data_IF_452802599705
#
_entry.id   IF_452802599705
#
_cell.length_a   1.000
_cell.length_b   1.000
_cell.length_c   1.000
_cell.angle_alpha   90.00
_cell.angle_beta   90.00
_cell.angle_gamma   90.00
#
_symmetry.space_group_name_H-M   'P 1'
#
loop_
_entity.id
_entity.type
_entity.pdbx_description
1 polymer ?
#
# COMPACT_ATOMS: atom_id res chain seq x y z
N UNK A 1 14.91 -42.90 -24.88
CA UNK A 1 14.77 -41.18 -24.71
C UNK A 1 15.03 -40.48 -23.69
N UNK A 2 15.75 -39.76 -23.17
CA UNK A 2 15.98 -39.52 -21.73
C UNK A 2 14.56 -38.27 -21.48
N UNK A 3 14.21 -38.36 -20.68
CA UNK A 3 12.81 -37.18 -20.21
C UNK A 3 13.79 -36.01 -19.71
N UNK A 4 13.03 -34.92 -20.59
CA UNK A 4 13.83 -33.64 -20.50
C UNK A 4 13.43 -33.32 -18.47
N UNK A 5 14.48 -32.89 -17.90
CA UNK A 5 14.04 -32.43 -16.08
C UNK A 5 12.73 -31.37 -16.21
N UNK A 6 11.51 -31.68 -15.86
CA UNK A 6 10.75 -30.88 -15.85
C UNK A 6 11.34 -29.23 -15.14
N UNK A 7 11.09 -27.98 -15.79
CA UNK A 7 11.73 -26.95 -15.02
C UNK A 7 10.95 -26.81 -14.33
N UNK A 8 11.31 -26.91 -12.76
CA UNK A 8 11.31 -26.36 -11.58
C UNK A 8 10.34 -24.63 -11.81
N UNK A 9 9.71 -24.75 -12.10
CA UNK A 9 9.07 -23.19 -11.91
C UNK A 9 8.98 -22.62 -10.14
N UNK A 10 10.30 -22.04 -10.42
CA UNK A 10 10.78 -21.06 -8.94
C UNK A 10 9.71 -20.18 -9.19
N UNK A 11 8.36 -20.68 -7.99
CA UNK A 11 7.21 -19.56 -8.27
C UNK A 11 7.59 -17.88 -7.47
N UNK A 12 8.11 -16.76 -8.03
CA UNK A 12 8.30 -15.64 -7.70
C UNK A 12 7.32 -15.11 -7.04
N UNK A 13 7.62 -15.28 -5.80
CA UNK A 13 6.53 -14.57 -4.64
C UNK A 13 6.61 -12.60 -5.19
N UNK A 14 4.79 -12.77 -5.21
CA UNK A 14 4.51 -11.30 -5.56
C UNK A 14 3.56 -11.03 -4.99
N UNK A 15 3.32 -9.68 -4.48
CA UNK A 15 2.61 -8.80 -3.83
C UNK A 15 0.69 -9.18 -3.97
N UNK A 16 0.82 -10.30 -4.67
CA UNK A 16 -0.63 -11.20 -4.67
C UNK A 16 -0.74 -12.14 -3.91
N UNK A 17 0.30 -12.84 -3.93
CA UNK A 17 0.43 -14.08 -3.26
C UNK A 17 0.77 -14.19 -1.67
N UNK A 18 0.00 -12.71 -0.71
CA UNK A 18 -0.06 -12.64 0.56
C UNK A 18 -1.12 -11.48 1.19
N UNK A 19 -2.19 -12.03 2.28
CA UNK A 19 -2.99 -10.97 2.96
C UNK A 19 -2.37 -9.78 2.78
N UNK A 20 -2.90 -9.09 1.88
CA UNK A 20 -2.98 -7.35 1.59
C UNK A 20 -2.64 -6.59 3.44
N UNK A 21 -3.39 -6.95 4.48
CA UNK A 21 -2.69 -6.16 5.89
C UNK A 21 -1.69 -6.76 6.54
N UNK A 22 -1.27 -8.19 6.15
CA UNK A 22 0.25 -8.17 6.63
C UNK A 22 1.55 -7.54 5.82
N UNK A 23 0.94 -7.70 4.62
CA UNK A 23 1.89 -6.86 3.56
C UNK A 23 2.19 -5.39 3.77
N UNK A 24 0.70 -4.86 4.05
CA UNK A 24 0.94 -3.53 4.71
C UNK A 24 1.51 -3.37 5.87
N UNK A 25 1.41 -3.79 7.29
CA UNK A 25 2.01 -4.01 8.28
C UNK A 25 3.34 -4.24 8.00
N UNK A 26 4.05 -5.07 7.36
CA UNK A 26 5.60 -5.38 7.16
C UNK A 26 6.09 -4.34 6.38
N UNK A 27 5.60 -3.90 5.18
CA UNK A 27 6.09 -2.93 4.40
C UNK A 27 6.18 -1.53 5.46
N UNK A 28 4.89 -1.08 6.20
CA UNK A 28 4.78 0.15 7.12
C UNK A 28 6.43 0.28 8.03
N UNK A 29 6.49 -1.19 8.49
CA UNK A 29 7.94 -0.95 9.35
C UNK A 29 9.25 -0.97 8.33
N UNK A 30 9.32 -1.37 7.60
CA UNK A 30 10.34 -0.92 6.06
C UNK A 30 10.54 0.25 5.72
N UNK A 31 9.24 0.93 5.45
CA UNK A 31 9.28 2.28 4.72
C UNK A 31 9.75 3.13 6.03
N UNK A 32 9.34 2.88 7.41
CA UNK A 32 9.64 3.91 8.37
C UNK A 32 11.34 4.28 8.60
N UNK A 33 12.17 3.27 8.32
CA UNK A 33 13.65 3.12 8.07
C UNK A 33 14.43 4.16 6.51
N UNK A 34 13.19 4.42 5.95
CA UNK A 34 13.61 5.60 4.62
C UNK A 34 13.25 6.75 5.25
N UNK A 35 14.28 7.68 4.97
CA UNK A 35 14.46 8.95 5.29
C UNK A 35 13.44 10.04 4.66
N UNK A 36 13.33 9.76 3.67
CA UNK A 36 12.69 10.47 2.41
C UNK A 36 10.89 10.25 2.85
N UNK A 37 10.23 9.09 3.94
CA UNK A 37 9.22 9.70 4.10
C UNK A 37 8.93 9.78 5.93
N UNK A 38 8.57 10.42 5.67
CA UNK A 38 8.02 11.33 7.20
C UNK A 38 6.85 11.67 7.33
N UNK A 39 6.57 11.47 8.44
CA UNK A 39 4.54 12.15 8.70
C UNK A 39 5.06 13.73 8.93
N UNK A 40 4.50 14.98 7.93
CA UNK A 40 4.63 16.50 8.23
C UNK A 40 3.92 16.40 9.72
N UNK A 41 4.27 17.74 10.19
CA UNK A 41 4.33 17.76 11.33
C UNK A 41 2.18 18.12 11.35
N UNK A 42 1.78 18.29 10.58
CA UNK A 42 0.04 18.66 10.48
C UNK A 42 -0.79 17.25 10.81
N UNK A 43 0.13 16.44 10.15
CA UNK A 43 -0.43 14.94 10.26
C UNK A 43 -0.89 14.65 12.22
N UNK A 44 -0.64 14.85 13.10
CA UNK A 44 -1.04 14.89 14.00
C UNK A 44 -2.32 14.89 14.51
N UNK A 45 -2.98 16.15 13.33
CA UNK A 45 -3.98 17.26 13.99
C UNK A 45 -5.23 16.79 13.22
N UNK A 46 -4.52 15.86 11.85
CA UNK A 46 -5.95 15.96 10.85
C UNK A 46 -6.80 14.79 11.24
N UNK A 47 -8.06 14.50 10.59
CA UNK A 47 -8.81 13.35 10.05
C UNK A 47 -7.87 13.07 8.56
N UNK A 48 -8.05 11.86 8.24
CA UNK A 48 -8.49 10.83 7.07
C UNK A 48 -8.73 11.19 5.74
N UNK A 49 -10.43 11.72 6.42
CA UNK A 49 -11.40 11.77 5.02
C UNK A 49 -12.30 12.49 5.99
N UNK A 50 -13.39 13.36 5.40
CA UNK A 50 -14.28 14.15 6.23
C UNK A 50 -15.52 13.06 6.22
N UNK A 51 -15.30 11.60 5.80
CA UNK A 51 -16.45 11.09 6.13
C UNK A 51 -15.84 10.12 7.76
N UNK A 52 -14.74 10.69 8.24
CA UNK A 52 -13.91 9.82 9.57
C UNK A 52 -14.37 11.18 10.30
N UNK A 53 -14.95 10.48 11.77
CA UNK A 53 -15.16 11.71 13.53
C UNK A 53 -14.11 11.47 13.73
N UNK A 54 -13.26 10.64 13.87
CA UNK A 54 -11.67 10.96 14.83
C UNK A 54 -10.95 11.44 14.20
N UNK A 55 -9.41 11.61 14.10
CA UNK A 55 -8.09 11.39 14.38
C UNK A 55 -7.72 9.70 13.94
N UNK A 56 -6.78 9.46 13.10
CA UNK A 56 -5.82 8.38 13.30
C UNK A 56 -5.49 7.92 15.32
N UNK A 57 -6.02 6.90 15.60
CA UNK A 57 -5.16 6.61 16.80
C UNK A 57 -4.01 6.08 17.05
N UNK A 58 -3.39 5.65 16.10
CA UNK A 58 -2.23 4.92 15.66
C UNK A 58 -1.10 5.49 15.69
N UNK A 59 -0.41 6.02 16.36
CA UNK A 59 0.65 7.24 15.69
C UNK A 59 1.82 7.20 14.79
N UNK A 60 1.59 5.61 14.41
CA UNK A 60 2.15 5.40 12.64
C UNK A 60 1.41 5.43 11.55
N UNK A 61 0.22 5.80 11.86
CA UNK A 61 -0.56 5.85 10.50
C UNK A 61 -0.08 6.06 9.31
N UNK A 62 0.71 7.14 9.42
CA UNK A 62 1.57 8.10 8.34
C UNK A 62 2.11 6.48 7.41
N UNK A 63 2.77 5.99 7.78
CA UNK A 63 3.74 5.06 7.37
C UNK A 63 2.61 3.30 6.80
N UNK A 64 1.47 3.06 7.83
CA UNK A 64 0.92 2.23 7.09
C UNK A 64 -0.38 2.72 6.09
N UNK A 65 -0.52 4.44 6.16
CA UNK A 65 -1.32 4.80 4.88
C UNK A 65 -0.35 4.74 3.31
N UNK A 66 1.05 5.08 3.85
CA UNK A 66 2.14 5.39 2.40
C UNK A 66 2.40 3.62 2.07
N UNK A 67 2.36 2.95 2.85
CA UNK A 67 2.57 1.08 2.56
C UNK A 67 1.31 1.07 1.97
N UNK A 68 0.15 1.25 2.14
CA UNK A 68 -1.05 0.77 1.07
C UNK A 68 -1.48 1.66 0.40
N UNK A 69 -1.10 2.73 -0.17
CA UNK A 69 -1.21 3.55 -1.11
C UNK A 69 0.16 3.12 -2.24
N UNK A 70 1.30 2.47 -1.60
CA UNK A 70 2.23 1.93 -2.53
C UNK A 70 1.67 0.67 -2.86
N UNK A 71 0.98 -0.32 -2.03
CA UNK A 71 0.22 -1.51 -2.65
C UNK A 71 -1.08 -1.68 -3.41
N UNK A 72 -1.42 -0.29 -3.75
CA UNK A 72 -2.71 0.00 -4.46
C UNK A 72 -2.18 0.77 -5.78
N UNK A 73 -0.98 1.13 -5.89
CA UNK A 73 -0.30 1.52 -7.16
C UNK A 73 -0.05 0.41 -7.98
N UNK A 74 0.70 -0.36 -6.69
CA UNK A 74 1.30 -1.67 -7.84
C UNK A 74 0.27 -2.20 -8.09
N UNK A 75 -1.33 -2.54 -7.44
CA UNK A 75 -2.19 -3.63 -8.15
C UNK A 75 -3.11 -2.66 -9.31
N UNK A 76 -3.27 -1.76 -8.97
CA UNK A 76 -4.16 -0.84 -9.98
C UNK A 76 -3.42 -0.38 -11.16
N UNK A 77 -2.04 -0.07 -11.39
CA UNK A 77 -1.01 0.22 -11.79
C UNK A 77 -1.11 1.92 -12.02
N UNK A 78 -0.61 2.74 -12.82
CA UNK A 78 -0.95 4.22 -12.85
C UNK A 78 -1.94 5.01 -12.74
N UNK A 79 -1.98 5.51 -11.23
CA UNK A 79 -3.37 6.04 -10.63
C UNK A 79 -3.27 7.54 -10.40
N UNK A 80 -3.98 8.18 -10.65
CA UNK A 80 -4.21 9.59 -10.13
C UNK A 80 -4.94 9.95 -8.67
N UNK A 81 -4.25 11.12 -7.72
CA UNK A 81 -4.78 11.39 -6.64
C UNK A 81 -6.15 11.33 -6.12
N UNK A 82 -7.15 11.62 -7.22
CA UNK A 82 -8.03 11.50 -7.42
C UNK A 82 -9.22 10.17 -7.19
N UNK A 83 -8.42 9.33 -8.21
CA UNK A 83 -8.98 7.82 -8.32
C UNK A 83 -8.68 7.66 -6.98
N UNK A 84 -7.32 7.58 -6.85
CA UNK A 84 -7.05 7.24 -5.66
C UNK A 84 -7.97 7.29 -3.78
N UNK A 85 -8.37 9.04 -4.11
CA UNK A 85 -9.31 9.25 -3.09
C UNK A 85 -10.52 8.30 -2.64
N UNK A 86 -10.84 7.80 -4.56
CA UNK A 86 -11.94 6.83 -4.08
C UNK A 86 -11.99 5.95 -3.57
N UNK A 87 -10.74 5.13 -3.91
CA UNK A 87 -10.56 3.86 -2.93
C UNK A 87 -10.36 3.80 -1.02
N UNK A 88 -10.28 4.80 -0.91
CA UNK A 88 -10.44 5.34 0.73
C UNK A 88 -11.86 6.18 1.12
N UNK A 89 -12.78 6.05 -0.16
CA UNK A 89 -14.44 6.64 0.43
C UNK A 89 -14.82 5.57 1.21
N UNK A 90 -15.92 6.78 1.69
CA UNK A 90 -16.82 5.66 3.02
C UNK A 90 -18.01 6.85 3.11
N UNK A 91 -18.97 6.34 3.82
CA UNK A 91 -20.17 6.57 3.65
C UNK A 91 -20.27 7.92 5.10
N UNK A 92 -20.03 9.26 4.93
CA UNK A 92 -20.70 9.90 5.95
C UNK A 92 -21.84 10.26 6.66
N UNK A 93 -21.95 9.93 7.96
CA UNK A 93 -23.17 10.11 8.98
C UNK A 93 -23.53 11.86 8.80
N UNK A 94 -24.82 12.04 8.13
CA UNK A 94 -25.26 13.45 8.11
C UNK A 94 -27.10 13.51 9.01
N UNK A 95 -26.72 13.11 9.96
CA UNK A 95 -28.10 12.76 10.55
C UNK A 95 -28.98 12.29 9.95
N UNK A 96 -29.72 13.14 9.86
CA UNK A 96 -31.46 12.84 9.52
C UNK A 96 -31.52 13.03 8.20
N UNK A 97 -30.47 13.14 7.28
CA UNK A 97 -30.41 13.38 5.50
C UNK A 97 -29.75 11.75 5.21
N UNK A 98 -30.13 11.44 4.04
CA UNK A 98 -29.46 10.21 3.99
C UNK A 98 -28.12 10.05 3.63
N UNK A 99 -27.14 9.21 4.07
CA UNK A 99 -25.84 9.40 4.07
C UNK A 99 -25.07 9.28 2.50
N UNK A 100 -24.20 9.88 2.52
CA UNK A 100 -23.47 10.22 0.98
C UNK A 100 -22.23 9.68 1.17
N UNK A 101 -21.39 8.47 0.07
CA UNK A 101 -20.20 8.56 -0.06
C UNK A 101 -19.10 9.55 -0.80
N UNK A 102 -17.94 10.14 0.40
CA UNK A 102 -16.81 10.99 0.28
C UNK A 102 -15.80 10.45 0.33
N UNK A 103 -15.09 10.73 -0.98
CA UNK A 103 -13.36 10.48 -0.97
C UNK A 103 -12.31 10.82 0.81
N UNK A 104 -11.64 9.80 0.47
CA UNK A 104 -10.03 10.45 0.73
C UNK A 104 -9.51 11.72 1.20
N UNK A 105 -9.22 11.95 2.00
CA UNK A 105 -8.07 13.37 2.18
C UNK A 105 -7.47 13.37 0.82
N UNK A 106 -7.28 13.82 -0.51
CA UNK A 106 -6.76 14.51 -1.37
C UNK A 106 -5.60 15.08 -0.88
N UNK A 107 -5.18 15.61 -0.05
CA UNK A 107 -3.70 16.12 0.26
C UNK A 107 -2.92 15.51 1.10
N UNK A 108 -3.35 14.59 1.89
CA UNK A 108 -2.60 13.17 2.67
C UNK A 108 -1.82 12.50 1.43
N UNK A 109 -2.93 11.66 0.37
CA UNK A 109 -2.82 11.33 -0.69
C UNK A 109 -1.20 11.94 -1.39
N UNK A 110 -1.80 12.96 -2.07
CA UNK A 110 -0.73 13.85 -2.37
C UNK A 110 0.51 13.74 -2.11
N UNK A 111 0.37 14.37 -0.65
CA UNK A 111 1.67 14.45 0.07
C UNK A 111 2.24 13.07 -0.03
N UNK A 112 2.08 11.96 0.31
CA UNK A 112 2.33 10.17 0.29
C UNK A 112 2.66 10.21 -1.33
N UNK A 113 2.31 10.54 -2.18
CA UNK A 113 3.05 10.14 -3.10
C UNK A 113 3.93 11.30 -3.82
N UNK A 114 3.77 12.38 -3.08
CA UNK A 114 5.00 13.11 -3.43
C UNK A 114 6.43 12.34 -2.30
N UNK A 115 6.55 11.70 -1.65
CA UNK A 115 7.05 11.38 -0.63
C UNK A 115 7.89 10.44 -1.28
N UNK A 116 6.61 9.12 -1.93
CA UNK A 116 6.85 8.02 -2.43
C UNK A 116 7.70 8.13 -4.02
N UNK A 117 7.55 8.84 -4.44
CA UNK A 117 8.54 9.92 -6.03
C UNK A 117 9.87 10.45 -5.28
N UNK A 118 9.87 11.33 -4.05
CA UNK A 118 11.55 11.60 -3.58
C UNK A 118 11.82 9.80 -3.35
N UNK A 119 11.60 9.08 -2.94
CA UNK A 119 11.91 7.89 -2.75
C UNK A 119 12.54 7.06 -3.59
N UNK A 120 11.63 7.42 -4.59
CA UNK A 120 11.94 6.46 -6.17
C UNK A 120 11.24 5.36 -6.04
N UNK A 121 10.35 5.40 -5.18
CA UNK A 121 9.19 3.98 -5.61
C UNK A 121 8.30 4.21 -6.82
N UNK A 122 7.99 5.24 -6.34
CA UNK A 122 6.88 6.02 -7.82
C UNK A 122 7.28 6.51 -9.03
N UNK A 123 6.93 6.76 -9.88
CA UNK A 123 7.26 8.11 -11.36
C UNK A 123 5.96 8.47 -11.57
N UNK A 124 5.90 9.07 -11.80
CA UNK A 124 5.15 9.72 -13.32
C UNK A 124 4.91 9.40 -14.66
N UNK A 125 3.41 8.87 -14.88
CA UNK A 125 3.40 7.71 -15.80
C UNK A 125 3.17 9.12 -16.97
N UNK A 126 3.14 8.49 -18.21
CA UNK A 126 2.99 9.37 -19.42
C UNK A 126 1.50 9.55 -19.74
N UNK A 127 0.63 8.45 -19.73
CA UNK A 127 -0.30 8.45 -19.79
C UNK A 127 -1.61 8.68 -18.40
N UNK A 128 -0.33 9.49 -17.56
CA UNK A 128 -1.12 10.26 -16.37
C UNK A 128 -1.45 9.63 -15.23
N UNK A 129 -1.04 10.14 -13.77
CA UNK A 129 -0.93 9.42 -13.15
C UNK A 129 0.35 9.24 -12.63
N UNK A 130 0.75 7.99 -11.69
CA UNK A 130 1.86 7.68 -11.02
C UNK A 130 1.94 6.32 -11.14
N UNK A 131 2.69 5.83 -11.80
CA UNK A 131 3.11 4.32 -11.75
C UNK A 131 4.37 3.56 -10.48
N UNK A 132 4.21 2.79 -10.52
CA UNK A 132 5.55 1.86 -10.10
C UNK A 132 6.05 1.84 -10.80
N UNK A 133 8.23 2.07 -10.15
CA UNK A 133 9.09 1.52 -10.49
C UNK A 133 9.61 0.54 -10.25
N UNK A 134 10.47 0.10 -10.86
CA UNK A 134 11.47 -1.28 -10.68
C UNK A 134 11.73 -1.51 -9.55
N UNK A 135 12.10 -0.16 -8.32
CA UNK A 135 12.59 0.30 -7.12
C UNK A 135 11.29 -0.61 -6.62
N UNK A 136 10.07 0.01 -6.55
CA UNK A 136 9.12 -0.14 -5.79
C UNK A 136 8.55 -1.29 -6.02
N UNK A 137 8.42 -1.90 -7.26
CA UNK A 137 8.50 -3.66 -7.17
C UNK A 137 9.16 -4.64 -6.59
N UNK A 138 10.73 -4.36 -6.54
CA UNK A 138 11.59 -4.99 -5.58
C UNK A 138 10.74 -4.90 -4.12
N UNK A 139 10.69 -3.89 -3.45
CA UNK A 139 10.65 -3.21 -2.41
C UNK A 139 9.36 -4.32 -2.03
N UNK A 140 8.31 -4.16 -2.89
CA UNK A 140 7.13 -4.69 -2.39
C UNK A 140 6.75 -6.69 -2.44
N UNK A 141 7.09 -7.13 -3.72
CA UNK A 141 7.74 -8.52 -3.77
C UNK A 141 8.74 -9.11 -2.78
N UNK A 142 10.38 -8.26 -2.44
CA UNK A 142 10.48 -8.57 -1.12
C UNK A 142 9.99 -8.42 0.41
N UNK A 143 9.13 -7.67 0.46
CA UNK A 143 8.32 -7.79 1.75
C UNK A 143 7.07 -8.91 1.91
N UNK A 144 7.18 -8.73 0.53
CA UNK A 144 5.87 -10.87 0.23
C UNK A 144 6.27 -11.51 0.38
N UNK A 145 8.13 -11.87 0.27
CA UNK A 145 8.38 -13.05 0.37
C UNK A 145 9.18 -12.92 1.90
N UNK A 146 9.22 -12.12 2.82
CA UNK A 146 9.29 -12.26 3.94
C UNK A 146 7.95 -12.88 4.56
N UNK A 147 6.84 -12.13 4.14
CA UNK A 147 5.70 -11.81 4.90
C UNK A 147 5.14 -13.48 4.60
N UNK A 148 5.89 -13.82 2.96
CA UNK A 148 4.92 -15.27 3.00
C UNK A 148 6.19 -16.68 4.07
N UNK A 149 7.03 -16.21 4.11
CA UNK A 149 7.90 -17.18 5.32
C UNK A 149 7.64 -17.06 6.42
N UNK A 150 7.03 -16.13 7.00
CA UNK A 150 6.99 -15.93 8.85
C UNK A 150 5.12 -16.70 8.37
N UNK A 151 4.38 -16.48 7.57
CA UNK A 151 3.18 -17.44 7.92
C UNK A 151 3.46 -18.81 7.78
N UNK A 152 4.27 -19.29 7.01
CA UNK A 152 4.60 -20.81 6.55
C UNK A 152 5.18 -21.47 7.79
N UNK A 153 5.84 -20.38 8.13
CA UNK A 153 6.42 -21.05 10.11
C UNK A 153 5.39 -20.75 10.87
N UNK A 154 4.29 -20.14 11.46
CA UNK A 154 3.14 -20.15 11.94
C UNK A 154 2.00 -21.41 11.27
N UNK A 155 1.84 -21.43 9.85
CA UNK A 155 1.02 -22.32 9.39
C UNK A 155 1.53 -23.49 8.49
N UNK A 156 1.95 -24.42 9.60
CA UNK A 156 2.21 -25.82 8.86
C UNK A 156 1.85 -26.48 7.74
N UNK A 157 0.30 -26.16 7.59
CA UNK A 157 -0.30 -26.35 6.31
C UNK A 157 -0.27 -25.79 4.91
N UNK A 158 0.88 -24.42 5.09
CA UNK A 158 0.48 -23.75 3.81
C UNK A 158 2.17 -23.74 3.46
N UNK A 159 3.34 -25.06 4.30
CA UNK A 159 4.15 -25.54 3.14
C UNK A 159 4.02 -26.24 2.30
N UNK A 160 2.50 -26.57 2.18
CA UNK A 160 2.38 -27.62 0.93
C UNK A 160 2.06 -27.38 -0.46
N UNK A 161 1.78 -25.37 -0.50
CA UNK A 161 1.81 -24.76 -1.43
C UNK A 161 2.67 -23.60 -1.74
#
# INVERSE_FOLDING_TARGET
>A
MPRHPRREFTHVTTQYDVPGDHLVGALANTLKSDKAISPPDWSNFVKTAVHKEKSPTQPDWWYYRTASVLRKIGVNGPIGTERLAKHYSGSRDRGSKPNRSLGGSRKILRSIMQQLEVAGFIEKSKQGGRGLTPKGQSILDNTAFAVKKNLQKEMSSLSKY
#
